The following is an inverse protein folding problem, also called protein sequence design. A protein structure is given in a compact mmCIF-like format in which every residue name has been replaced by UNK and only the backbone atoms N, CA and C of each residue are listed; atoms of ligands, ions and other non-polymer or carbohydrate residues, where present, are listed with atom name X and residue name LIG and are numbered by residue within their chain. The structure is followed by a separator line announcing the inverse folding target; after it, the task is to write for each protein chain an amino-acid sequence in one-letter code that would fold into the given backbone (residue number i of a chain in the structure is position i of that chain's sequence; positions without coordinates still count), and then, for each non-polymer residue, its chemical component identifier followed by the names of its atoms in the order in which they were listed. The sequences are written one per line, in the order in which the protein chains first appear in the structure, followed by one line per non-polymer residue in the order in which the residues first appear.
data_IF_617620790087
#
_entry.id   IF_617620790087
#
_cell.length_a   1.000
_cell.length_b   1.000
_cell.length_c   1.000
_cell.angle_alpha   90.00
_cell.angle_beta   90.00
_cell.angle_gamma   90.00
#
_symmetry.space_group_name_H-M   'P 1'
#
loop_
_entity.id
_entity.type
_entity.pdbx_description
1 polymer ?
#
# COMPACT_ATOMS: atom_id res chain seq x y z
N UNK A 1 -4.12 -5.31 -25.82
CA UNK A 1 -5.30 -5.95 -24.16
C UNK A 1 -3.47 -5.83 -23.27
N UNK A 2 -4.27 -4.54 -22.01
CA UNK A 2 -3.22 -4.47 -20.88
C UNK A 2 -3.18 -6.09 -20.34
N UNK A 3 -2.08 -6.81 -20.04
CA UNK A 3 -1.98 -8.01 -18.91
C UNK A 3 -3.10 -7.43 -18.20
N UNK A 4 -3.57 -8.79 -17.50
CA UNK A 4 -4.28 -8.62 -16.25
C UNK A 4 -2.90 -8.35 -14.77
N UNK A 5 -3.18 -6.94 -14.46
CA UNK A 5 -2.31 -6.90 -13.37
C UNK A 5 -2.90 -7.80 -12.18
N UNK A 6 -2.19 -8.73 -11.81
CA UNK A 6 -2.01 -9.39 -10.58
C UNK A 6 -2.94 -8.58 -9.58
N UNK A 7 -3.31 -7.33 -9.24
CA UNK A 7 -3.54 -7.02 -8.36
C UNK A 7 -4.61 -5.89 -8.90
N UNK A 8 -6.16 -5.71 -8.38
CA UNK A 8 -7.10 -4.88 -8.72
C UNK A 8 -6.33 -3.34 -8.78
N UNK A 9 -6.30 -1.91 -8.82
CA UNK A 9 -5.60 -0.75 -8.42
C UNK A 9 -6.57 -0.51 -7.42
N UNK A 10 -8.00 -0.99 -6.56
CA UNK A 10 -8.66 -0.80 -5.90
C UNK A 10 -8.35 -1.44 -4.87
N UNK A 11 -7.55 -2.45 -4.92
CA UNK A 11 -6.76 -3.33 -3.87
C UNK A 11 -5.49 -2.63 -3.43
N UNK A 12 -5.33 -2.14 -4.79
CA UNK A 12 -3.91 -1.29 -4.07
C UNK A 12 -4.11 0.19 -3.18
N UNK A 13 -5.09 0.64 -3.71
CA UNK A 13 -5.46 2.14 -2.81
C UNK A 13 -5.73 1.81 -1.87
N UNK A 14 -6.72 0.78 -1.21
CA UNK A 14 -7.19 0.46 0.17
C UNK A 14 -6.36 -0.27 0.97
N UNK A 15 -5.45 -0.42 0.32
CA UNK A 15 -4.06 -1.56 1.05
C UNK A 15 -3.04 -0.25 1.55
N UNK A 16 -3.02 0.95 0.49
CA UNK A 16 -2.03 1.97 0.72
C UNK A 16 -2.78 2.59 1.73
N UNK A 17 -4.15 3.14 1.74
CA UNK A 17 -4.91 4.03 2.72
C UNK A 17 -4.91 3.29 3.95
N UNK A 18 -5.22 1.82 4.10
CA UNK A 18 -5.21 1.11 5.46
C UNK A 18 -3.60 0.98 6.18
N UNK A 19 -2.60 1.17 5.42
CA UNK A 19 -1.10 1.40 5.54
C UNK A 19 -0.68 3.22 6.66
N UNK A 20 -1.99 4.06 5.49
CA UNK A 20 -1.45 5.46 6.44
C UNK A 20 -2.34 5.43 7.50
N UNK A 21 -3.58 4.77 7.49
CA UNK A 21 -4.24 5.32 8.52
C UNK A 21 -3.62 4.66 10.11
N UNK A 22 -3.04 3.25 9.63
CA UNK A 22 -2.56 2.32 10.89
C UNK A 22 -1.36 3.67 11.46
N UNK A 23 -0.37 4.10 10.67
CA UNK A 23 0.98 4.51 11.00
C UNK A 23 0.15 6.00 11.26
N UNK A 24 -0.94 6.47 11.36
CA UNK A 24 -1.54 7.83 11.82
C UNK A 24 -2.39 7.69 13.17
N UNK A 25 -2.18 6.31 13.26
CA UNK A 25 -2.83 6.04 14.54
C UNK A 25 -1.91 5.40 15.59
N UNK A 26 -0.67 5.49 15.23
CA UNK A 26 0.59 5.17 16.08
C UNK A 26 0.97 3.99 15.78
N UNK A 27 0.52 3.00 14.98
CA UNK A 27 1.09 1.67 14.76
C UNK A 27 2.53 1.91 13.93
N UNK A 28 3.52 1.74 14.85
CA UNK A 28 4.25 1.80 14.16
C UNK A 28 5.47 0.88 13.23
N UNK A 29 6.68 0.17 13.21
CA UNK A 29 7.43 -0.70 12.42
C UNK A 29 5.92 -1.55 12.25
N UNK A 30 6.03 -2.33 11.12
CA UNK A 30 5.56 -3.22 10.84
C UNK A 30 3.98 -3.32 10.43
N UNK A 31 3.66 -1.99 10.33
CA UNK A 31 1.95 -1.96 9.77
C UNK A 31 1.85 -2.63 8.01
N UNK A 32 3.50 -1.83 7.25
CA UNK A 32 2.86 -3.04 5.95
C UNK A 32 2.81 -4.39 5.87
N UNK A 33 3.69 -5.04 7.23
CA UNK A 33 3.43 -6.41 7.31
C UNK A 33 2.01 -7.16 7.74
N UNK A 34 1.55 -6.26 8.59
CA UNK A 34 0.06 -6.93 8.92
C UNK A 34 -0.84 -6.91 7.82
N UNK A 35 -0.55 -5.50 7.04
CA UNK A 35 -1.77 -5.17 5.97
C UNK A 35 -1.78 -6.23 4.78
N UNK A 36 -0.40 -6.51 4.46
CA UNK A 36 0.22 -7.04 3.41
C UNK A 36 -0.42 -8.53 4.08
N UNK A 37 -0.57 -9.02 5.20
CA UNK A 37 -0.95 -10.69 5.13
C UNK A 37 -2.76 -10.57 5.64
N UNK A 38 -3.45 -9.67 6.31
CA UNK A 38 -4.67 -9.63 6.45
C UNK A 38 -5.04 -9.75 4.45
N UNK A 39 -4.50 -8.58 3.88
CA UNK A 39 -4.96 -8.49 2.39
C UNK A 39 -4.63 -9.37 1.24
N UNK A 40 -3.63 -10.77 2.03
CA UNK A 40 -2.96 -11.64 1.19
C UNK A 40 -2.32 -10.96 -0.22
N UNK A 41 -1.91 -9.78 -0.27
CA UNK A 41 -0.84 -9.41 -0.56
C UNK A 41 0.53 -9.79 -0.80
N UNK A 42 1.76 -9.59 -1.50
CA UNK A 42 3.16 -9.79 -1.08
C UNK A 42 3.45 -8.05 -0.27
N UNK A 43 4.35 -8.51 0.54
CA UNK A 43 4.69 -7.28 1.68
C UNK A 43 5.49 -6.72 0.75
N UNK A 44 6.37 -7.02 0.00
CA UNK A 44 7.50 -6.45 -0.95
C UNK A 44 6.53 -5.27 -2.10
N UNK A 45 5.41 -5.60 -2.77
CA UNK A 45 4.68 -4.95 -3.57
C UNK A 45 3.84 -4.01 -2.73
N UNK A 46 3.41 -4.13 -1.86
CA UNK A 46 2.72 -3.12 -0.76
C UNK A 46 3.69 -2.10 -0.14
N UNK A 47 4.87 -2.70 -0.05
CA UNK A 47 6.16 -1.78 0.44
C UNK A 47 6.50 -0.51 -0.87
N UNK A 48 6.10 -1.03 -2.14
CA UNK A 48 6.36 -0.31 -3.61
C UNK A 48 5.14 0.91 -3.61
N UNK A 49 3.78 0.03 -3.14
CA UNK A 49 2.92 1.01 -3.43
C UNK A 49 3.39 1.83 -2.58
N UNK A 50 3.07 1.56 -1.51
CA UNK A 50 2.94 3.29 0.01
C UNK A 50 4.29 3.74 -0.07
N UNK A 51 5.12 3.62 -0.82
CA UNK A 51 6.45 4.11 -1.51
C UNK A 51 5.92 5.50 -2.25
N UNK A 52 5.35 4.63 -3.47
CA UNK A 52 4.74 5.49 -4.53
C UNK A 52 3.39 6.60 -4.17
N UNK A 53 2.85 6.23 -3.30
CA UNK A 53 1.86 7.04 -2.66
C UNK A 53 2.35 8.13 -1.84
N UNK A 54 2.88 7.82 -1.18
CA UNK A 54 4.34 9.14 -0.33
C UNK A 54 5.01 9.80 -1.35
N UNK A 55 5.46 9.26 -2.56
CA UNK A 55 5.41 10.48 -3.56
C UNK A 55 4.82 10.89 -4.21
N UNK A 56 3.86 10.28 -4.88
CA UNK A 56 2.56 10.80 -5.26
C UNK A 56 2.18 12.06 -4.15
N UNK A 57 1.82 11.68 -3.11
CA UNK A 57 0.72 12.69 -2.14
C UNK A 57 1.66 13.69 -1.59
N UNK A 58 3.21 13.73 -1.59
CA UNK A 58 4.04 14.76 -1.06
C UNK A 58 4.89 15.98 -2.58
N UNK A 59 4.19 14.88 -3.45
CA UNK A 59 4.97 16.17 -5.19
C UNK A 59 4.16 15.01 -6.40
N UNK A 60 3.23 16.00 -7.14
CA UNK A 60 3.67 16.27 -8.54
C UNK A 60 3.86 17.86 -8.02
N UNK A 61 5.32 17.84 -8.96
CA UNK A 61 5.29 19.12 -9.93
C UNK A 61 4.25 19.04 -11.05
#
# INVERSE_FOLDING_TARGET
MAPPRKYAPELRERAVRLVFEARAAGEGQGVIARVADQLGVHREALRTWVRQAEVDGGKRP
#
